data_IF_550888199932
#
_entry.id   IF_550888199932
#
_cell.length_a   1.000
_cell.length_b   1.000
_cell.length_c   1.000
_cell.angle_alpha   90.00
_cell.angle_beta   90.00
_cell.angle_gamma   90.00
#
_symmetry.space_group_name_H-M   'P 1'
#
loop_
_entity.id
_entity.type
_entity.pdbx_description
1 polymer ?
#
# COMPACT_ATOMS: atom_id res chain seq x y z
N UNK A 1 -3.14 18.55 -2.58
CA UNK A 1 -2.97 18.97 -3.99
C UNK A 1 -1.02 18.56 -4.25
N UNK A 2 -0.15 18.68 -3.35
CA UNK A 2 1.15 18.32 -3.55
C UNK A 2 0.84 16.70 -3.93
N UNK A 3 0.52 16.20 -3.01
CA UNK A 3 0.56 14.17 -3.42
C UNK A 3 -0.05 14.26 -4.39
N UNK A 4 -1.12 14.38 -5.00
CA UNK A 4 -1.99 13.99 -6.47
C UNK A 4 -0.88 14.72 -7.38
N UNK A 5 -0.15 15.88 -7.33
CA UNK A 5 0.35 15.99 -8.51
C UNK A 5 2.02 15.25 -8.59
N UNK A 6 2.28 14.76 -7.06
CA UNK A 6 3.15 13.78 -7.49
C UNK A 6 3.05 12.22 -7.66
N UNK A 7 1.98 12.01 -7.63
CA UNK A 7 1.40 10.57 -8.19
C UNK A 7 1.41 10.54 -9.26
N UNK A 8 1.00 11.99 -9.75
CA UNK A 8 0.60 12.05 -11.23
C UNK A 8 1.92 12.36 -12.25
N UNK A 9 2.75 12.93 -11.60
CA UNK A 9 4.63 12.71 -12.31
C UNK A 9 4.93 11.47 -11.94
N UNK A 10 4.42 10.76 -11.08
CA UNK A 10 5.55 9.63 -10.89
C UNK A 10 4.79 8.24 -11.21
N UNK A 11 3.88 8.68 -12.34
CA UNK A 11 3.29 7.53 -12.59
C UNK A 11 3.45 6.66 -13.74
N UNK A 12 3.69 4.86 -13.18
CA UNK A 12 3.77 4.33 -14.82
C UNK A 12 2.91 4.12 -15.34
N UNK A 13 3.63 3.28 -16.74
CA UNK A 13 5.42 2.81 -16.40
C UNK A 13 6.09 4.57 -17.34
N UNK A 14 5.36 5.69 -17.29
CA UNK A 14 6.18 6.98 -17.82
C UNK A 14 7.42 6.99 -16.72
N UNK A 15 6.77 7.36 -15.14
CA UNK A 15 7.20 7.73 -13.85
C UNK A 15 8.29 6.83 -13.21
N UNK A 16 8.84 6.92 -11.95
CA UNK A 16 9.50 6.22 -11.01
C UNK A 16 8.46 5.21 -10.56
N UNK A 17 6.97 5.35 -10.18
CA UNK A 17 6.60 5.00 -9.33
C UNK A 17 6.70 5.43 -7.77
N UNK A 18 7.25 6.04 -7.68
CA UNK A 18 7.59 6.62 -6.31
C UNK A 18 7.54 8.47 -6.29
N UNK A 19 6.13 8.11 -5.66
CA UNK A 19 5.23 9.83 -5.60
C UNK A 19 5.73 10.51 -4.44
N UNK A 20 7.00 9.66 -3.35
CA UNK A 20 7.17 10.02 -1.64
C UNK A 20 6.18 9.95 -0.79
N UNK A 21 6.96 10.99 0.26
CA UNK A 21 6.29 10.68 1.72
C UNK A 21 5.22 12.18 1.82
N UNK A 22 4.01 11.95 2.36
CA UNK A 22 3.36 13.14 3.16
C UNK A 22 3.89 12.86 4.46
N UNK A 23 4.56 13.59 5.59
CA UNK A 23 4.19 14.13 6.55
C UNK A 23 2.73 14.70 7.12
N UNK A 24 2.26 14.34 7.93
CA UNK A 24 1.07 14.82 8.48
C UNK A 24 1.04 14.60 9.97
N UNK A 25 1.24 15.78 11.02
CA UNK A 25 0.81 15.76 12.45
C UNK A 25 0.31 15.00 12.69
N UNK A 26 -0.01 13.97 13.77
CA UNK A 26 -0.98 13.48 14.89
C UNK A 26 -2.12 13.70 15.01
N UNK A 27 -2.82 13.36 14.63
CA UNK A 27 -4.18 14.34 15.12
C UNK A 27 -4.60 15.39 13.89
N UNK A 28 -3.96 15.56 12.93
CA UNK A 28 -4.21 16.69 12.06
C UNK A 28 -5.49 16.38 10.86
N UNK A 29 -5.62 15.22 11.08
CA UNK A 29 -6.66 14.73 9.78
C UNK A 29 -6.09 13.69 8.54
N UNK A 30 -5.12 12.82 9.13
CA UNK A 30 -4.55 12.36 8.32
C UNK A 30 -5.27 11.23 7.57
N UNK A 31 -6.13 10.72 8.06
CA UNK A 31 -7.44 9.81 7.26
C UNK A 31 -8.00 10.27 6.03
N UNK A 32 -8.62 11.53 6.95
CA UNK A 32 -8.93 12.74 5.65
C UNK A 32 -8.26 12.93 4.45
N UNK A 33 -7.63 13.69 4.75
CA UNK A 33 -6.33 13.95 3.45
C UNK A 33 -6.25 12.24 2.66
N UNK A 34 -6.05 11.12 3.66
CA UNK A 34 -6.46 9.60 2.83
C UNK A 34 -7.65 9.73 1.69
N UNK A 35 -8.50 9.92 2.17
CA UNK A 35 -9.93 9.81 1.63
C UNK A 35 -9.97 10.73 0.49
N UNK A 36 -9.68 11.68 0.87
CA UNK A 36 -10.01 13.07 -0.54
C UNK A 36 -8.43 12.64 -1.57
N UNK A 37 -7.70 12.24 -1.06
CA UNK A 37 -6.43 11.85 -1.99
C UNK A 37 -7.01 11.02 -2.96
N UNK A 38 -7.57 9.88 -2.43
CA UNK A 38 -8.10 8.41 -2.73
C UNK A 38 -9.71 9.04 -4.06
N UNK A 39 -10.34 9.89 -3.59
CA UNK A 39 -11.23 10.50 -4.47
C UNK A 39 -10.67 11.28 -5.73
N UNK A 40 -9.62 11.86 -5.12
CA UNK A 40 -9.45 12.89 -6.63
C UNK A 40 -8.11 12.17 -7.73
N UNK A 41 -7.89 10.65 -7.15
CA UNK A 41 -7.34 9.95 -7.72
C UNK A 41 -8.77 9.16 -8.73
N UNK A 42 -9.55 8.91 -8.09
CA UNK A 42 -10.84 7.72 -8.87
C UNK A 42 -11.83 8.67 -9.62
N UNK A 43 -11.59 9.96 -9.13
CA UNK A 43 -12.74 10.85 -10.13
C UNK A 43 -12.06 11.57 -11.22
N UNK A 44 -10.49 11.83 -11.79
CA UNK A 44 -9.60 12.07 -12.16
C UNK A 44 -9.78 11.86 -13.66
N UNK A 45 -10.26 12.00 -14.51
CA UNK A 45 -10.33 11.10 -15.88
C UNK A 45 -8.51 10.96 -16.86
N UNK A 46 -7.57 11.53 -16.11
CA UNK A 46 -6.76 11.20 -16.93
C UNK A 46 -5.83 10.11 -16.05
N UNK A 47 -6.44 10.22 -14.58
CA UNK A 47 -6.17 8.71 -13.85
C UNK A 47 -6.23 7.41 -14.00
N UNK A 48 -7.27 7.43 -15.26
CA UNK A 48 -8.12 6.16 -15.83
C UNK A 48 -9.01 5.04 -14.67
N UNK A 49 -9.05 5.98 -13.57
CA UNK A 49 -9.67 5.40 -12.59
C UNK A 49 -9.08 3.88 -12.00
N UNK A 50 -7.74 4.73 -11.42
CA UNK A 50 -7.14 3.77 -10.54
C UNK A 50 -7.92 2.43 -9.62
N UNK A 51 -7.25 1.68 -9.50
CA UNK A 51 -7.24 1.04 -8.61
C UNK A 51 -6.33 1.63 -7.38
N UNK A 52 -6.89 1.84 -6.13
CA UNK A 52 -6.55 2.44 -4.65
C UNK A 52 -5.97 1.30 -3.81
N UNK A 53 -5.26 0.83 -3.62
CA UNK A 53 -4.74 -0.28 -2.40
C UNK A 53 -4.69 0.42 -1.48
N UNK A 54 -4.97 0.88 0.10
CA UNK A 54 -4.62 1.73 1.29
C UNK A 54 -3.59 0.52 1.54
N UNK A 55 -2.58 0.43 2.37
CA UNK A 55 -1.60 -0.41 2.80
C UNK A 55 -1.37 0.11 3.84
N UNK A 56 -2.03 -0.93 5.14
CA UNK A 56 -1.46 -0.97 6.82
C UNK A 56 -0.60 -1.46 7.65
N UNK A 57 -0.16 -1.05 8.82
CA UNK A 57 0.62 -2.13 9.48
C UNK A 57 -0.20 -3.00 10.48
N UNK A 58 -0.97 -2.89 11.19
CA UNK A 58 -1.86 -3.37 11.70
C UNK A 58 -3.25 -3.46 11.96
N UNK A 59 -3.78 -4.73 12.02
CA UNK A 59 -5.38 -5.16 11.92
C UNK A 59 -6.23 -3.97 12.85
N UNK A 60 -5.72 -3.62 14.02
CA UNK A 60 -6.56 -2.69 15.02
C UNK A 60 -6.52 -0.77 14.15
N UNK A 61 -5.72 -0.36 13.86
CA UNK A 61 -5.48 1.01 13.35
C UNK A 61 -6.32 0.70 11.95
N UNK A 62 -6.30 -0.76 11.12
CA UNK A 62 -6.78 -0.70 9.91
C UNK A 62 -8.68 -0.64 10.51
N UNK A 63 -9.11 -0.58 11.09
CA UNK A 63 -10.66 -0.38 11.30
C UNK A 63 -11.40 0.69 11.54
N UNK A 64 -10.14 1.53 12.01
CA UNK A 64 -11.11 2.93 12.14
C UNK A 64 -10.60 3.66 10.87
N UNK A 65 -9.55 3.63 9.74
CA UNK A 65 -8.97 4.10 8.53
C UNK A 65 -10.20 3.67 7.30
N UNK A 66 -10.54 2.21 7.90
CA UNK A 66 -11.42 1.29 7.06
C UNK A 66 -12.77 2.06 6.80
N UNK A 67 -13.19 2.30 8.42
CA UNK A 67 -14.14 2.98 8.71
C UNK A 67 -14.49 4.32 8.23
N UNK A 68 -13.29 5.00 8.69
CA UNK A 68 -13.47 6.44 7.75
C UNK A 68 -13.74 6.35 6.48
N UNK A 69 -12.87 5.69 5.52
CA UNK A 69 -13.33 5.39 4.19
C UNK A 69 -14.64 4.98 3.81
N UNK A 70 -15.53 3.90 4.67
CA UNK A 70 -16.15 3.26 4.22
C UNK A 70 -17.71 4.54 4.96
N UNK A 71 -17.78 4.84 5.50
CA UNK A 71 -18.35 6.39 5.77
C UNK A 71 -18.33 7.32 4.66
N UNK A 72 -17.27 7.03 3.90
CA UNK A 72 -17.05 8.21 2.81
C UNK A 72 -17.37 7.37 1.56
N UNK A 73 -18.15 6.43 1.18
CA UNK A 73 -18.52 5.61 0.30
C UNK A 73 -19.29 6.40 -0.87
N UNK A 74 -20.16 7.31 -0.54
CA UNK A 74 -21.06 8.12 -1.47
C UNK A 74 -20.11 8.98 -2.04
N UNK A 75 -19.19 10.09 -1.38
CA UNK A 75 -17.92 10.90 -1.50
C UNK A 75 -17.14 10.29 -2.56
N UNK A 76 -16.27 8.82 -2.86
CA UNK A 76 -15.72 8.47 -3.09
C UNK A 76 -16.74 7.42 -4.48
N UNK A 77 -17.42 7.46 -4.60
CA UNK A 77 -18.42 6.76 -5.25
C UNK A 77 -18.04 4.94 -5.68
N UNK A 78 -17.66 4.73 -4.87
CA UNK A 78 -17.26 2.90 -4.24
C UNK A 78 -17.39 2.69 -2.95
N UNK A 79 -17.10 1.57 -2.83
CA UNK A 79 -17.44 0.79 -1.23
C UNK A 79 -16.01 0.13 -1.04
N UNK A 80 -15.11 0.57 0.09
CA UNK A 80 -13.91 0.03 -0.13
C UNK A 80 -14.27 -1.29 0.73
N UNK A 81 -12.73 -2.17 0.06
CA UNK A 81 -13.26 -3.95 0.32
C UNK A 81 -12.21 -4.04 1.02
N UNK A 82 -12.53 -4.49 1.95
CA UNK A 82 -11.22 -5.31 3.20
C UNK A 82 -10.76 -6.75 2.47
N UNK A 83 -9.36 -7.06 2.67
CA UNK A 83 -9.45 -8.53 2.35
C UNK A 83 -8.60 -9.10 3.60
N UNK A 84 -9.32 -10.35 3.67
CA UNK A 84 -8.90 -11.47 4.71
C UNK A 84 -7.46 -12.19 4.46
N UNK A 85 -7.58 -12.42 3.46
CA UNK A 85 -5.99 -13.47 3.38
C UNK A 85 -5.28 -12.74 2.08
N UNK A 86 -4.24 -13.03 1.56
CA UNK A 86 -3.28 -12.81 0.18
C UNK A 86 -3.49 -13.17 -0.64
N UNK A 87 -4.41 -14.76 -0.77
CA UNK A 87 -5.28 -15.44 -1.81
C UNK A 87 -6.15 -14.26 -2.18
N UNK A 88 -7.25 -13.96 -1.45
CA UNK A 88 -8.09 -12.93 -1.67
C UNK A 88 -7.56 -11.32 -2.38
N UNK A 89 -6.64 -11.12 -1.84
CA UNK A 89 -5.71 -9.83 -2.29
C UNK A 89 -5.80 -9.81 -3.79
N UNK A 90 -4.84 -11.20 -4.08
CA UNK A 90 -4.33 -11.63 -5.52
C UNK A 90 -5.97 -11.66 -6.08
N UNK A 91 -6.57 -12.36 -5.76
CA UNK A 91 -7.82 -12.57 -6.71
C UNK A 91 -8.72 -11.38 -6.70
N UNK A 92 -8.77 -10.49 -6.13
CA UNK A 92 -9.56 -9.22 -6.07
C UNK A 92 -8.45 -8.07 -7.14
N UNK A 93 -7.41 -8.09 -6.84
CA UNK A 93 -6.51 -7.20 -7.47
C UNK A 93 -6.29 -7.97 -9.09
N UNK A 94 -6.44 -9.17 -9.37
CA UNK A 94 -6.76 -9.59 -10.18
C UNK A 94 -8.21 -9.80 -11.09
N UNK A 95 -8.76 -9.95 -10.37
CA UNK A 95 -10.11 -9.61 -10.85
C UNK A 95 -10.96 -8.05 -11.47
N UNK A 96 -10.42 -7.10 -10.65
CA UNK A 96 -10.38 -6.05 -10.69
C UNK A 96 -9.49 -5.72 -12.18
N UNK A 97 -10.09 -5.14 -13.40
CA UNK A 97 -9.48 -4.69 -14.10
C UNK A 97 -9.11 -3.12 -14.11
N UNK A 98 -10.11 -2.24 -13.32
CA UNK A 98 -10.27 -0.82 -13.25
C UNK A 98 -10.72 -0.63 -11.89
N UNK A 99 -9.85 0.59 -11.51
CA UNK A 99 -10.90 1.43 -10.18
C UNK A 99 -10.75 0.56 -9.07
N UNK A 100 -12.18 1.07 -7.57
CA UNK A 100 -11.89 0.15 -6.47
C UNK A 100 -10.84 0.70 -5.60
N UNK A 101 -11.31 0.76 -4.62
CA UNK A 101 -10.50 0.63 -3.09
C UNK A 101 -10.17 -0.51 -2.33
N UNK A 102 -8.93 -0.83 -2.28
CA UNK A 102 -8.68 -2.05 -1.39
C UNK A 102 -7.83 -1.76 -0.47
N UNK A 103 -8.75 -2.81 1.07
CA UNK A 103 -7.48 -2.44 1.85
C UNK A 103 -6.82 -3.68 2.60
N UNK A 104 -5.45 -3.75 2.65
CA UNK A 104 -4.77 -4.59 3.21
C UNK A 104 -3.51 -4.51 4.16
N UNK A 105 -3.31 -5.67 4.94
CA UNK A 105 -2.03 -5.14 5.72
C UNK A 105 -0.60 -5.43 5.12
N UNK A 106 0.29 -5.05 5.91
CA UNK A 106 1.58 -5.57 5.23
C UNK A 106 1.84 -6.47 5.17
N UNK A 107 1.23 -7.70 6.68
CA UNK A 107 1.65 -8.26 6.62
C UNK A 107 0.89 -9.99 5.96
N UNK A 108 0.52 -9.76 4.97
CA UNK A 108 -0.38 -10.34 3.88
C UNK A 108 0.64 -10.52 2.80
N UNK A 109 1.82 -9.52 3.05
CA UNK A 109 3.00 -10.12 1.58
C UNK A 109 4.05 -10.89 2.31
N UNK A 110 4.14 -11.52 3.12
CA UNK A 110 5.27 -11.59 3.93
C UNK A 110 5.93 -13.40 3.12
N UNK A 111 5.58 -13.80 2.23
CA UNK A 111 5.52 -14.94 1.76
C UNK A 111 6.56 -14.58 0.14
N UNK A 112 7.36 -15.07 -0.16
CA UNK A 112 8.47 -14.74 -1.26
C UNK A 112 7.63 -15.56 -2.88
N UNK A 113 6.84 -15.95 -3.11
CA UNK A 113 6.01 -16.65 -4.15
C UNK A 113 4.77 -15.75 -4.56
N UNK A 114 4.72 -14.60 -4.77
CA UNK A 114 3.87 -13.92 -5.82
C UNK A 114 3.57 -13.93 -7.03
N UNK A 115 3.38 -14.23 -7.75
CA UNK A 115 2.78 -14.34 -9.22
C UNK A 115 2.66 -12.33 -8.73
N UNK A 116 3.50 -11.56 -9.86
CA UNK A 116 3.39 -10.21 -10.21
C UNK A 116 1.85 -9.94 -10.77
N UNK A 117 1.88 -8.61 -10.39
CA UNK A 117 0.69 -8.04 -11.39
C UNK A 117 0.93 -7.25 -12.05
N UNK A 118 1.31 -7.00 -13.38
CA UNK A 118 1.66 -6.16 -13.81
C UNK A 118 1.07 -4.75 -14.12
N UNK A 119 0.25 -3.95 -14.16
CA UNK A 119 -1.06 -3.23 -14.20
C UNK A 119 -0.19 -2.10 -13.61
N UNK A 120 -0.34 -0.84 -14.36
CA UNK A 120 0.44 0.44 -13.93
C UNK A 120 -1.02 1.00 -13.58
N UNK A 121 -2.57 1.40 -13.51
CA UNK A 121 -3.09 2.24 -12.99
C UNK A 121 -3.31 1.45 -11.65
N UNK A 122 -2.44 1.03 -10.66
CA UNK A 122 -2.33 0.75 -9.10
C UNK A 122 -1.52 1.66 -8.62
N UNK A 123 -2.42 2.58 -7.71
CA UNK A 123 -1.68 3.24 -6.07
C UNK A 123 -1.80 2.98 -5.05
N UNK A 124 -0.73 2.40 -4.36
CA UNK A 124 -0.81 2.24 -2.94
C UNK A 124 -0.21 3.14 -1.99
N UNK A 125 -0.95 3.72 -1.40
CA UNK A 125 -1.38 4.49 -0.53
C UNK A 125 -0.97 4.25 1.20
N UNK A 126 -0.05 3.92 1.63
CA UNK A 126 0.84 3.53 2.93
C UNK A 126 0.54 4.24 3.98
N UNK A 127 -0.39 3.34 4.99
CA UNK A 127 -0.25 4.76 6.09
C UNK A 127 0.75 3.99 7.12
N UNK A 128 1.51 4.81 8.40
CA UNK A 128 2.65 4.83 8.87
C UNK A 128 3.99 4.26 8.75
N UNK A 129 4.43 4.96 7.51
CA UNK A 129 5.25 4.86 6.16
C UNK A 129 6.55 5.15 6.97
N UNK A 130 7.09 5.83 8.13
CA UNK A 130 7.70 5.55 9.03
C UNK A 130 8.40 3.79 9.58
N UNK A 131 7.45 3.46 10.13
CA UNK A 131 7.52 2.06 10.44
C UNK A 131 8.55 1.52 10.36
N UNK A 132 9.62 0.69 10.21
CA UNK A 132 10.98 0.32 10.04
C UNK A 132 10.59 -0.90 9.34
N UNK A 133 9.65 -1.18 8.62
CA UNK A 133 9.20 -2.17 8.19
C UNK A 133 9.01 -2.35 6.25
N UNK A 134 9.66 -1.07 6.32
CA UNK A 134 10.05 -0.70 4.43
C UNK A 134 10.71 -0.49 3.72
N UNK A 135 11.79 -1.53 5.30
CA UNK A 135 13.11 -1.64 4.46
C UNK A 135 13.56 -2.62 3.49
N UNK A 136 14.42 -2.26 2.04
CA UNK A 136 14.19 -3.07 0.86
C UNK A 136 15.57 -3.76 1.75
N UNK A 137 16.06 -3.57 2.68
CA UNK A 137 17.81 -3.87 3.19
C UNK A 137 17.24 -5.56 3.59
N UNK A 138 18.15 -6.23 2.93
CA UNK A 138 18.10 -7.79 3.31
C UNK A 138 18.34 -7.98 4.91
N UNK A 139 17.73 -8.63 5.36
CA UNK A 139 18.28 -8.75 6.92
C UNK A 139 18.84 -10.49 6.82
N UNK A 140 20.10 -11.12 7.10
CA UNK A 140 20.54 -12.56 7.03
C UNK A 140 19.93 -12.71 8.93
N UNK A 141 18.80 -13.49 8.90
CA UNK A 141 18.10 -14.14 10.28
C UNK A 141 18.81 -15.28 10.54
N UNK A 142 19.98 -15.60 11.38
CA UNK A 142 20.18 -16.94 11.89
C UNK A 142 18.64 -17.88 12.28
N UNK A 143 18.63 -19.22 12.12
CA UNK A 143 17.42 -19.46 12.33
C UNK A 143 18.03 -21.07 13.33
N UNK A 144 18.30 -21.29 14.47
CA UNK A 144 18.84 -22.89 14.84
C UNK A 144 17.77 -23.48 14.81
N UNK A 145 18.22 -25.00 14.48
CA UNK A 145 17.46 -25.79 13.65
C UNK A 145 17.63 -26.91 15.39
N UNK A 146 16.51 -28.18 15.00
CA UNK A 146 16.22 -29.06 16.26
C UNK A 146 17.62 -29.81 16.45
N UNK A 147 18.29 -30.32 14.95
CA UNK A 147 19.64 -30.81 15.41
C UNK A 147 20.85 -30.06 16.09
N UNK A 148 20.59 -28.50 16.62
CA UNK A 148 22.00 -27.70 16.85
C UNK A 148 22.58 -26.89 15.96
N UNK A 149 22.42 -27.23 14.44
CA UNK A 149 22.66 -26.79 13.25
C UNK A 149 21.89 -25.23 13.13
N UNK A 150 22.74 -23.82 12.79
CA UNK A 150 21.99 -23.09 12.33
C UNK A 150 22.12 -22.92 10.69
N UNK A 151 20.72 -22.42 9.94
CA UNK A 151 20.52 -22.50 8.93
C UNK A 151 20.01 -20.98 8.66
N UNK A 152 20.54 -20.15 7.92
CA UNK A 152 20.50 -18.34 7.71
C UNK A 152 19.66 -18.73 6.55
N UNK A 153 18.52 -17.27 6.63
CA UNK A 153 17.84 -17.34 5.86
C UNK A 153 17.64 -16.12 5.66
N UNK A 154 17.05 -15.33 4.05
CA UNK A 154 16.98 -13.73 3.92
C UNK A 154 15.76 -13.21 3.84
N UNK A 155 15.77 -12.49 5.40
CA UNK A 155 14.49 -11.91 5.59
C UNK A 155 14.29 -10.18 4.62
N UNK A 156 13.43 -9.85 3.61
CA UNK A 156 13.33 -8.71 3.32
C UNK A 156 12.69 -8.35 3.84
N UNK A 157 12.42 -6.97 3.79
CA UNK A 157 11.28 -6.18 4.37
C UNK A 157 9.89 -6.17 3.93
N UNK A 158 9.02 -6.19 4.54
CA UNK A 158 7.15 -5.99 3.94
C UNK A 158 7.24 -5.12 2.40
N UNK A 159 8.12 -3.78 2.59
CA UNK A 159 8.14 -3.38 1.21
C UNK A 159 8.42 -3.91 0.22
N UNK A 160 9.54 -5.24 -0.03
CA UNK A 160 9.93 -5.52 -1.00
C UNK A 160 9.00 -6.66 -1.36
N UNK A 161 8.33 -7.50 -0.65
CA UNK A 161 7.50 -8.24 -1.29
C UNK A 161 6.28 -7.70 -1.91
N UNK A 162 5.65 -5.88 -1.37
CA UNK A 162 4.53 -5.47 -2.36
C UNK A 162 5.18 -5.01 -3.44
N UNK A 163 6.51 -4.55 -3.62
CA UNK A 163 6.63 -4.19 -4.66
C UNK A 163 7.44 -5.16 -5.74
N UNK A 164 7.28 -6.32 -5.22
CA UNK A 164 7.48 -7.53 -6.04
C UNK A 164 5.96 -8.05 -6.40
N UNK A 165 5.57 -8.13 -5.82
CA UNK A 165 4.00 -8.16 -6.19
C UNK A 165 2.89 -7.07 -6.95
N UNK A 166 3.30 -6.14 -7.01
CA UNK A 166 2.69 -5.01 -7.83
C UNK A 166 4.26 -3.94 -8.34
N UNK A 167 5.09 -4.40 -8.70
CA UNK A 167 6.00 -3.96 -9.46
C UNK A 167 5.59 -2.39 -10.30
N UNK A 168 4.44 -2.44 -11.06
CA UNK A 168 4.54 -1.52 -11.88
C UNK A 168 3.06 -0.60 -11.13
N UNK A 169 3.05 -0.39 -9.69
CA UNK A 169 2.40 0.09 -8.86
C UNK A 169 3.22 1.90 -8.84
N UNK A 170 2.31 2.72 -8.35
CA UNK A 170 2.72 4.05 -7.87
C UNK A 170 2.77 3.76 -6.62
N UNK A 171 3.24 4.01 -5.45
CA UNK A 171 3.44 4.14 -4.34
C UNK A 171 3.68 5.89 -3.60
N UNK A 172 2.78 6.09 -2.14
CA UNK A 172 3.11 7.09 -1.58
C UNK A 172 2.68 6.53 -0.01
N UNK A 173 3.36 7.01 0.47
CA UNK A 173 3.73 6.68 2.15
C UNK A 173 3.08 7.91 2.87
N UNK A 174 2.05 7.75 3.79
CA UNK A 174 1.68 8.62 5.01
C UNK A 174 2.30 8.46 6.15
N UNK A 175 2.97 9.70 6.99
CA UNK A 175 3.11 9.06 8.29
C UNK A 175 2.90 10.49 9.03
N UNK A 176 2.95 10.00 10.67
CA UNK A 176 2.45 11.04 11.84
C UNK A 176 4.31 11.45 11.96
N UNK A 177 4.91 10.90 11.91
CA UNK A 177 6.41 10.89 12.66
C UNK A 177 7.28 11.32 11.48
N UNK A 178 8.20 12.78 11.56
CA UNK A 178 8.84 12.86 10.64
C UNK A 178 10.02 12.22 10.21
N UNK A 179 10.31 11.92 9.03
CA UNK A 179 11.68 11.15 8.36
C UNK A 179 12.97 11.93 8.40
N UNK A 180 13.76 11.40 9.08
CA UNK A 180 15.16 11.72 8.87
C UNK A 180 15.74 11.45 7.74
#
# INVERSE_FOLDING_TARGET
KKAYESIKKNLKPAGSGKAGIVWHTQGSGKSFSMVMLAHKLITDIEMRNPTVVILTDRNDLDNQLYTTFSNAAEFLRTRPVQVESREDLLAKIGAVKEGGIIFTTLQKFDKANIVPNNRSNIVVISDEAHRSHYGIDEKIVLKENPDGTYSSYSKYGYAKYIRDALPEATYIGFTGTPVE
#
